data_IF_179025749710
#
_entry.id   IF_179025749710
#
_cell.length_a   1.000
_cell.length_b   1.000
_cell.length_c   1.000
_cell.angle_alpha   90.00
_cell.angle_beta   90.00
_cell.angle_gamma   90.00
#
_symmetry.space_group_name_H-M   'P 1'
#
loop_
_entity.id
_entity.type
_entity.pdbx_description
1 polymer ?
#
# COMPACT_ATOMS: atom_id res chain seq x y z
N UNK A 1 1.47 -20.56 -27.05
CA UNK A 1 0.84 -19.50 -26.25
C UNK A 1 1.00 -18.07 -25.80
N UNK A 2 1.23 -16.93 -25.67
CA UNK A 2 1.27 -15.87 -25.67
C UNK A 2 0.73 -15.21 -24.24
N UNK A 3 1.24 -15.16 -23.23
CA UNK A 3 0.64 -14.51 -22.09
C UNK A 3 1.45 -13.38 -21.61
N UNK A 4 0.98 -12.23 -20.88
CA UNK A 4 1.33 -11.16 -20.56
C UNK A 4 0.72 -11.49 -18.70
N UNK A 5 1.99 -10.49 -17.64
CA UNK A 5 1.59 -10.48 -16.56
C UNK A 5 1.72 -9.22 -16.07
N UNK A 6 0.46 -8.61 -15.28
CA UNK A 6 0.59 -7.30 -14.92
C UNK A 6 -0.31 -7.65 -13.32
N UNK A 7 0.12 -6.49 -12.94
CA UNK A 7 -1.01 -6.21 -11.61
C UNK A 7 -2.34 -6.42 -11.90
N UNK A 8 -3.50 -6.94 -11.17
CA UNK A 8 -4.69 -6.76 -10.86
C UNK A 8 -5.25 -5.57 -10.64
N UNK A 9 -6.87 -5.54 -11.66
CA UNK A 9 -7.39 -4.51 -11.33
C UNK A 9 -8.57 -4.61 -10.12
N UNK A 10 -9.32 -3.55 -10.31
CA UNK A 10 -10.07 -3.21 -8.94
C UNK A 10 -11.12 -4.22 -9.73
N UNK A 11 -11.68 -4.31 -11.22
CA UNK A 11 -12.71 -4.83 -11.73
C UNK A 11 -12.24 -6.68 -11.68
N UNK A 12 -11.28 -6.77 -11.61
CA UNK A 12 -10.93 -8.04 -11.61
C UNK A 12 -11.43 -9.12 -10.58
N UNK A 13 -11.18 -8.54 -9.54
CA UNK A 13 -12.31 -9.41 -8.13
C UNK A 13 -12.92 -10.59 -8.25
N UNK A 14 -13.78 -10.03 -9.06
CA UNK A 14 -14.87 -11.08 -9.40
C UNK A 14 -14.60 -12.48 -10.11
N UNK A 15 -13.90 -12.22 -11.17
CA UNK A 15 -12.92 -12.99 -12.40
C UNK A 15 -12.25 -13.67 -11.30
N UNK A 16 -11.11 -13.50 -10.48
CA UNK A 16 -10.25 -14.09 -9.94
C UNK A 16 -11.22 -15.05 -9.24
N UNK A 17 -12.15 -14.63 -8.42
CA UNK A 17 -13.07 -15.81 -7.49
C UNK A 17 -13.86 -16.59 -8.49
N UNK A 18 -13.69 -16.50 -9.63
CA UNK A 18 -14.74 -17.78 -10.20
C UNK A 18 -13.28 -18.38 -11.24
N UNK A 19 -12.39 -17.49 -11.70
CA UNK A 19 -10.60 -18.45 -11.69
C UNK A 19 -10.77 -19.52 -10.46
N UNK A 20 -10.52 -19.07 -9.54
CA UNK A 20 -10.38 -20.24 -8.15
C UNK A 20 -11.06 -21.05 -7.95
N UNK A 21 -13.16 -21.07 -8.34
CA UNK A 21 -14.02 -21.62 -8.24
C UNK A 21 -13.74 -22.76 -9.05
N UNK A 22 -13.05 -22.40 -10.62
CA UNK A 22 -12.98 -23.34 -11.57
C UNK A 22 -11.66 -24.47 -11.61
N UNK A 23 -10.98 -23.70 -10.93
CA UNK A 23 -9.40 -24.57 -10.65
C UNK A 23 -9.93 -25.89 -9.90
N UNK A 24 -10.60 -25.06 -8.67
CA UNK A 24 -10.95 -25.94 -7.44
C UNK A 24 -11.17 -27.45 -7.80
N UNK A 25 -12.65 -27.25 -8.76
CA UNK A 25 -13.66 -28.20 -9.74
C UNK A 25 -12.52 -29.80 -10.13
N UNK A 26 -10.93 -29.05 -10.28
CA UNK A 26 -9.93 -30.11 -10.44
C UNK A 26 -9.78 -31.63 -9.24
N UNK A 27 -10.19 -30.78 -7.71
CA UNK A 27 -10.30 -31.75 -7.21
C UNK A 27 -11.09 -32.39 -6.62
N UNK A 28 -12.61 -32.33 -7.82
CA UNK A 28 -13.07 -33.17 -6.84
C UNK A 28 -13.38 -34.60 -6.96
N UNK A 29 -13.48 -35.24 -6.09
CA UNK A 29 -13.57 -36.63 -5.51
C UNK A 29 -12.62 -36.81 -4.50
N UNK A 30 -11.28 -35.85 -4.51
CA UNK A 30 -10.60 -35.47 -3.63
C UNK A 30 -11.01 -35.35 -2.24
N UNK A 31 -10.52 -36.00 -1.36
CA UNK A 31 -10.81 -36.07 0.32
C UNK A 31 -10.82 -34.57 0.66
N UNK A 32 -9.49 -33.45 0.03
CA UNK A 32 -9.60 -32.32 0.45
C UNK A 32 -10.70 -31.42 -0.07
N UNK A 33 -11.83 -32.06 -1.29
CA UNK A 33 -12.89 -31.06 -1.96
C UNK A 33 -13.54 -30.53 -0.77
N UNK A 34 -14.43 -31.10 0.32
CA UNK A 34 -14.71 -30.38 1.04
C UNK A 34 -14.27 -28.83 1.45
N UNK A 35 -13.49 -29.62 1.83
CA UNK A 35 -12.60 -28.11 2.59
C UNK A 35 -12.49 -27.27 1.44
N UNK A 36 -11.76 -27.37 0.38
CA UNK A 36 -11.74 -26.19 -0.81
C UNK A 36 -12.84 -25.62 -1.31
N UNK A 37 -13.96 -26.53 -2.01
CA UNK A 37 -15.15 -26.13 -2.35
C UNK A 37 -15.73 -25.02 -1.05
N UNK A 38 -15.43 -24.92 0.15
CA UNK A 38 -15.87 -24.01 1.31
C UNK A 38 -14.63 -23.12 1.39
N UNK A 39 -13.88 -22.78 0.87
CA UNK A 39 -12.61 -21.49 0.97
C UNK A 39 -12.66 -21.16 -0.62
N UNK A 40 -13.72 -20.46 -0.51
CA UNK A 40 -13.19 -19.28 -1.44
C UNK A 40 -12.95 -18.28 -1.55
N UNK A 41 -11.51 -17.42 -1.68
CA UNK A 41 -11.50 -16.04 -1.50
C UNK A 41 -12.92 -14.98 -1.08
N UNK A 42 -13.07 -14.94 -0.42
CA UNK A 42 -14.29 -13.55 -0.60
C UNK A 42 -14.20 -12.73 -1.44
N UNK A 43 -14.78 -11.95 -2.32
CA UNK A 43 -14.56 -11.16 -3.29
C UNK A 43 -13.95 -9.74 -2.79
N UNK A 44 -14.70 -9.47 -1.60
CA UNK A 44 -14.28 -8.16 -0.80
C UNK A 44 -12.24 -8.48 -0.21
N UNK A 45 -12.14 -9.75 -0.12
CA UNK A 45 -10.50 -10.05 0.61
C UNK A 45 -10.05 -9.64 -0.45
N UNK A 46 -10.14 -10.37 -2.26
CA UNK A 46 -9.59 -10.24 -2.89
C UNK A 46 -9.23 -8.52 -3.72
N UNK A 47 -10.42 -7.49 -3.13
CA UNK A 47 -10.53 -6.65 -3.79
C UNK A 47 -9.96 -5.72 -2.49
N UNK A 48 -9.06 -6.07 -1.61
CA UNK A 48 -8.29 -5.66 -0.45
C UNK A 48 -6.88 -5.60 -1.05
N UNK A 49 -6.85 -7.53 -1.34
CA UNK A 49 -5.51 -7.47 -1.67
C UNK A 49 -4.85 -6.87 -2.84
N UNK A 50 -5.87 -6.75 -4.18
CA UNK A 50 -5.29 -5.59 -5.40
C UNK A 50 -5.61 -4.15 -4.88
N UNK A 51 -6.38 -3.68 -3.99
CA UNK A 51 -5.91 -2.13 -3.49
C UNK A 51 -5.00 -1.88 -2.83
N UNK A 52 -4.10 -3.09 -2.18
CA UNK A 52 -2.69 -3.42 -1.20
C UNK A 52 -1.55 -3.35 -2.51
N UNK A 53 -1.89 -3.90 -3.68
CA UNK A 53 -0.89 -4.12 -4.37
C UNK A 53 -0.05 -5.96 -3.89
N UNK A 54 -1.24 -6.60 -4.02
CA UNK A 54 -0.54 -8.09 -3.82
C UNK A 54 -0.98 -9.00 -4.75
N UNK A 55 -1.64 -8.56 -5.66
CA UNK A 55 -2.45 -9.57 -6.72
C UNK A 55 -1.86 -9.07 -7.95
N UNK A 56 -1.11 -10.08 -8.30
CA UNK A 56 -0.69 -10.38 -10.28
C UNK A 56 -1.63 -11.05 -10.89
N UNK A 57 -1.88 -10.65 -12.20
CA UNK A 57 -3.15 -11.62 -12.97
C UNK A 57 -2.03 -12.12 -14.54
N UNK A 58 -2.29 -12.88 -15.32
CA UNK A 58 -1.85 -13.29 -16.00
C UNK A 58 -3.15 -13.36 -16.97
N UNK A 59 -2.96 -12.80 -18.62
CA UNK A 59 -3.65 -13.05 -19.75
C UNK A 59 -2.91 -13.40 -21.00
N UNK A 60 -4.25 -13.73 -21.18
CA UNK A 60 -4.31 -14.33 -22.65
C UNK A 60 -5.12 -13.61 -23.87
N UNK A 61 -4.56 -12.94 -24.44
CA UNK A 61 -5.81 -11.86 -25.75
C UNK A 61 -6.67 -11.15 -24.44
N UNK A 62 -5.69 -10.48 -23.96
CA UNK A 62 -6.45 -9.70 -22.64
C UNK A 62 -7.72 -10.41 -22.12
N UNK A 63 -7.47 -11.44 -21.95
CA UNK A 63 -8.56 -12.27 -20.91
C UNK A 63 -7.76 -12.44 -19.76
N UNK A 64 -8.00 -12.31 -18.66
CA UNK A 64 -7.57 -12.89 -17.72
C UNK A 64 -7.72 -14.01 -17.03
N UNK A 65 -6.86 -15.42 -17.00
CA UNK A 65 -6.63 -16.76 -17.08
C UNK A 65 -6.15 -17.54 -15.77
N UNK A 66 -5.39 -16.57 -15.23
CA UNK A 66 -5.06 -17.13 -14.17
C UNK A 66 -4.37 -16.37 -13.24
N UNK A 67 -3.91 -15.99 -11.41
CA UNK A 67 -3.90 -15.21 -10.59
C UNK A 67 -2.78 -15.91 -9.86
N UNK A 68 -2.18 -14.88 -9.01
CA UNK A 68 -1.83 -15.21 -7.93
C UNK A 68 -1.79 -14.15 -6.87
N UNK A 69 -2.14 -14.40 -5.57
CA UNK A 69 -2.32 -13.51 -4.30
C UNK A 69 -0.98 -13.83 -3.32
N UNK A 70 -0.52 -12.36 -3.06
CA UNK A 70 0.54 -12.47 -1.90
C UNK A 70 -0.20 -12.19 -0.62
N UNK A 71 0.42 -12.73 0.55
CA UNK A 71 0.31 -12.41 1.78
C UNK A 71 1.57 -11.68 2.43
N UNK A 72 1.21 -10.86 3.42
CA UNK A 72 2.38 -10.62 3.88
C UNK A 72 2.36 -10.82 5.41
N UNK A 73 1.41 -12.04 5.98
CA UNK A 73 1.49 -12.03 7.52
C UNK A 73 2.17 -13.00 7.94
N UNK A 74 3.28 -13.52 7.34
CA UNK A 74 4.56 -14.88 7.54
C UNK A 74 5.51 -13.76 8.54
N UNK A 75 5.07 -12.76 9.07
CA UNK A 75 6.26 -12.44 9.93
C UNK A 75 6.89 -11.06 8.99
N UNK A 76 7.98 -10.69 9.49
CA UNK A 76 8.93 -9.30 9.10
C UNK A 76 9.79 -9.67 7.75
N UNK A 77 10.15 -10.72 7.85
CA UNK A 77 11.17 -11.23 6.76
C UNK A 77 10.20 -12.38 5.44
N UNK A 78 9.41 -12.55 5.88
CA UNK A 78 8.49 -13.59 4.80
C UNK A 78 7.28 -12.84 4.13
N UNK A 79 7.04 -13.12 2.97
CA UNK A 79 6.02 -13.50 2.35
C UNK A 79 5.04 -14.42 1.92
N UNK A 80 3.93 -14.80 2.04
CA UNK A 80 2.95 -15.73 1.63
C UNK A 80 2.54 -15.58 0.33
N UNK A 81 2.36 -17.25 0.03
CA UNK A 81 1.43 -17.59 -1.56
C UNK A 81 0.36 -17.23 -0.54
N UNK A 82 -0.73 -16.60 -0.66
CA UNK A 82 -2.55 -16.65 -0.47
C UNK A 82 -3.00 -17.49 -0.91
N UNK A 83 -2.93 -17.56 -2.57
CA UNK A 83 -3.72 -18.39 -3.56
C UNK A 83 -2.66 -18.13 -4.60
N UNK A 84 -2.80 -19.41 -5.51
CA UNK A 84 -2.54 -19.11 -7.07
C UNK A 84 -3.58 -20.17 -8.25
N UNK A 85 -3.91 -19.58 -9.13
CA UNK A 85 -4.78 -20.37 -9.72
C UNK A 85 -4.69 -20.16 -11.44
N UNK A 86 -4.98 -20.92 -11.78
CA UNK A 86 -4.89 -20.90 -13.34
C UNK A 86 -6.09 -21.77 -14.12
N UNK A 87 -7.09 -21.11 -15.18
CA UNK A 87 -8.05 -22.02 -15.50
C UNK A 87 -7.60 -23.14 -16.13
N UNK A 88 -8.37 -24.15 -15.84
CA UNK A 88 -8.25 -25.90 -15.97
C UNK A 88 -7.20 -26.10 -17.68
N UNK A 89 -8.68 -24.99 -18.42
CA UNK A 89 -7.70 -25.03 -20.39
C UNK A 89 -6.63 -24.38 -20.55
N UNK A 90 -5.99 -23.53 -18.91
CA UNK A 90 -4.64 -22.74 -20.02
C UNK A 90 -3.84 -23.62 -19.11
N UNK A 91 -3.97 -24.66 -18.32
CA UNK A 91 -3.04 -25.54 -17.36
C UNK A 91 -2.03 -26.17 -18.39
N UNK A 92 -0.77 -26.18 -17.25
CA UNK A 92 0.50 -26.86 -18.09
C UNK A 92 1.36 -25.92 -19.40
N UNK A 93 0.77 -24.49 -19.50
CA UNK A 93 1.40 -23.67 -20.44
C UNK A 93 2.14 -22.74 -19.84
N UNK A 94 3.03 -23.09 -18.66
CA UNK A 94 3.68 -22.11 -17.77
C UNK A 94 3.20 -21.05 -17.30
N UNK A 95 2.35 -20.68 -17.07
CA UNK A 95 1.58 -19.57 -16.62
C UNK A 95 1.70 -19.40 -14.65
N UNK A 96 1.50 -20.73 -14.30
CA UNK A 96 1.51 -20.33 -12.91
C UNK A 96 2.82 -20.88 -12.56
N UNK A 97 3.60 -21.37 -13.49
CA UNK A 97 5.54 -20.55 -13.05
C UNK A 97 5.30 -19.47 -12.86
N UNK A 98 5.08 -18.61 -13.87
CA UNK A 98 5.52 -17.27 -14.18
C UNK A 98 4.92 -16.47 -13.53
N UNK A 99 3.29 -16.93 -12.53
CA UNK A 99 3.13 -16.07 -11.95
C UNK A 99 3.88 -16.35 -10.95
N UNK A 100 4.17 -17.73 -10.24
CA UNK A 100 4.89 -17.76 -8.97
C UNK A 100 6.26 -17.37 -9.10
N UNK A 101 7.06 -17.28 -10.30
CA UNK A 101 8.30 -16.08 -9.59
C UNK A 101 8.17 -14.87 -10.10
N UNK A 102 6.75 -14.35 -10.90
CA UNK A 102 6.62 -12.82 -10.40
C UNK A 102 6.97 -12.74 -8.80
N UNK A 103 5.67 -13.48 -8.15
CA UNK A 103 5.52 -13.22 -6.53
C UNK A 103 6.36 -13.62 -6.02
N UNK A 104 7.60 -13.90 -6.63
CA UNK A 104 8.75 -14.23 -5.68
C UNK A 104 10.09 -12.86 -6.05
N UNK A 105 9.95 -12.77 -7.36
CA UNK A 105 10.71 -11.46 -7.30
C UNK A 105 10.19 -10.19 -6.84
N UNK A 106 8.69 -9.90 -7.33
CA UNK A 106 8.42 -8.64 -6.11
C UNK A 106 8.36 -9.18 -4.44
N UNK A 107 8.34 -9.99 -3.85
CA UNK A 107 9.00 -10.46 -2.73
C UNK A 107 10.07 -9.86 -2.21
N UNK A 108 11.29 -10.59 -3.53
CA UNK A 108 12.58 -9.71 -3.65
C UNK A 108 13.18 -8.71 -3.39
N UNK A 109 12.47 -8.12 -4.50
CA UNK A 109 12.72 -6.51 -4.81
C UNK A 109 11.63 -5.80 -3.11
N UNK A 110 11.17 -5.93 -2.96
CA UNK A 110 10.19 -5.43 -1.27
C UNK A 110 11.39 -5.83 -0.08
N UNK A 111 11.96 -6.92 -0.36
CA UNK A 111 13.24 -7.11 0.76
C UNK A 111 12.65 -8.43 1.44
N UNK A 112 11.76 -9.21 0.87
CA UNK A 112 11.62 -10.58 1.94
C UNK A 112 12.94 -11.64 1.89
N UNK A 113 13.63 -12.17 2.64
CA UNK A 113 13.70 -13.59 2.62
C UNK A 113 13.58 -14.72 1.93
N UNK A 114 12.80 -14.84 2.21
CA UNK A 114 11.55 -16.05 1.35
C UNK A 114 10.40 -16.07 1.16
N UNK A 115 9.91 -17.32 0.84
CA UNK A 115 8.48 -16.87 0.14
C UNK A 115 8.09 -18.52 0.79
N UNK A 116 6.69 -18.30 1.53
CA UNK A 116 5.88 -19.97 2.34
C UNK A 116 4.65 -19.96 1.40
N UNK A 117 4.63 -21.43 1.51
CA UNK A 117 3.00 -21.63 1.00
C UNK A 117 2.56 -22.46 1.55
N UNK A 118 1.33 -23.15 1.83
CA UNK A 118 0.63 -23.86 1.79
C UNK A 118 0.10 -24.72 0.58
N UNK A 119 0.34 -26.09 0.17
CA UNK A 119 -0.18 -26.78 -0.61
C UNK A 119 -0.74 -28.41 0.36
N UNK A 120 -0.73 -29.53 -1.17
CA UNK A 120 -1.56 -30.85 -0.71
C UNK A 120 0.22 -31.52 -0.87
N UNK A 121 0.09 -32.70 0.06
CA UNK A 121 1.17 -33.55 0.09
C UNK A 121 0.67 -34.93 -1.06
N UNK A 122 -0.48 -35.20 -1.38
CA UNK A 122 -0.78 -36.28 -2.04
C UNK A 122 -1.48 -35.85 -3.40
N UNK A 123 -1.11 -34.70 -3.75
CA UNK A 123 -1.83 -34.25 -5.52
C UNK A 123 -0.22 -34.35 -6.03
N UNK A 124 -0.32 -34.93 -7.43
CA UNK A 124 0.80 -35.79 -7.74
C UNK A 124 1.38 -34.18 -8.81
N UNK A 125 0.68 -33.34 -8.82
CA UNK A 125 1.17 -31.98 -9.60
C UNK A 125 1.46 -30.75 -8.77
N UNK A 126 1.10 -30.69 -7.17
CA UNK A 126 1.34 -29.92 -6.63
C UNK A 126 2.62 -29.59 -6.07
N UNK A 127 2.93 -30.68 -4.97
CA UNK A 127 4.02 -30.43 -4.31
C UNK A 127 5.12 -30.30 -5.19
N UNK A 128 5.32 -31.38 -5.93
CA UNK A 128 6.38 -31.54 -7.13
C UNK A 128 6.45 -30.31 -8.38
N UNK A 129 5.21 -29.36 -8.37
CA UNK A 129 5.41 -28.41 -8.86
C UNK A 129 6.43 -27.13 -8.20
N UNK A 130 5.78 -26.60 -7.02
CA UNK A 130 6.70 -25.90 -6.23
C UNK A 130 8.23 -26.20 -6.07
N UNK A 131 8.48 -27.67 -5.84
CA UNK A 131 9.86 -27.93 -6.14
C UNK A 131 10.23 -27.71 -6.97
N UNK A 132 10.13 -28.33 -8.06
CA UNK A 132 10.74 -27.75 -9.07
C UNK A 132 11.29 -26.12 -9.59
N UNK A 133 10.47 -24.97 -8.54
CA UNK A 133 10.64 -23.92 -8.53
C UNK A 133 11.46 -23.52 -7.22
N UNK A 134 12.06 -24.62 -6.72
CA UNK A 134 12.99 -24.22 -5.85
C UNK A 134 12.70 -24.07 -4.18
N UNK A 135 11.16 -24.35 -3.66
CA UNK A 135 10.42 -24.67 -2.88
C UNK A 135 10.79 -26.34 -2.16
N UNK A 136 10.92 -26.11 -0.96
CA UNK A 136 11.21 -27.33 -0.17
C UNK A 136 10.03 -27.58 0.95
N UNK A 137 9.90 -28.30 1.30
CA UNK A 137 9.18 -28.86 2.23
C UNK A 137 9.72 -28.32 3.78
N UNK A 138 8.65 -27.75 4.76
CA UNK A 138 9.35 -27.70 5.69
C UNK A 138 8.53 -28.43 7.44
N UNK A 139 9.38 -27.88 8.42
CA UNK A 139 8.37 -28.18 9.22
C UNK A 139 6.72 -27.55 9.43
N UNK A 140 5.82 -28.16 9.42
CA UNK A 140 4.56 -27.91 9.47
C UNK A 140 4.29 -27.17 11.07
N UNK A 141 4.66 -27.39 12.04
CA UNK A 141 4.16 -27.17 13.10
C UNK A 141 5.64 -26.04 13.50
N UNK A 142 5.99 -25.52 12.96
CA UNK A 142 7.09 -24.55 13.14
C UNK A 142 6.33 -23.32 13.45
N UNK A 143 6.76 -22.56 14.01
CA UNK A 143 5.94 -21.08 14.90
C UNK A 143 5.03 -20.29 13.67
N UNK A 144 5.80 -20.15 12.62
CA UNK A 144 5.23 -19.29 11.36
C UNK A 144 4.00 -20.00 10.76
N UNK A 145 3.74 -21.19 11.04
CA UNK A 145 2.36 -22.23 10.18
C UNK A 145 1.27 -21.82 11.17
N UNK A 146 1.77 -21.37 12.56
CA UNK A 146 1.08 -21.97 13.73
C UNK A 146 -0.61 -21.77 13.45
N UNK A 147 -0.88 -19.95 12.70
CA UNK A 147 -1.85 -19.28 11.91
C UNK A 147 -2.73 -20.31 10.85
N UNK A 148 -1.58 -20.46 10.22
CA UNK A 148 -2.37 -21.59 8.87
C UNK A 148 -2.80 -22.94 9.11
N UNK A 149 -1.88 -23.29 10.44
CA UNK A 149 -2.98 -24.89 10.63
C UNK A 149 -4.04 -24.69 11.54
N UNK A 150 -4.60 -23.27 12.27
CA UNK A 150 -5.58 -22.76 13.20
C UNK A 150 -6.45 -22.85 11.92
N UNK A 151 -6.43 -21.70 10.88
CA UNK A 151 -7.44 -21.73 9.87
C UNK A 151 -7.53 -22.94 9.29
N UNK A 152 -6.57 -23.65 8.93
CA UNK A 152 -6.77 -25.10 8.44
C UNK A 152 -8.10 -26.10 9.06
N UNK A 153 -7.50 -26.27 10.69
CA UNK A 153 -8.26 -26.49 11.24
C UNK A 153 -9.67 -26.07 11.83
N UNK A 154 -10.25 -24.85 11.78
CA UNK A 154 -11.23 -24.26 11.90
C UNK A 154 -11.65 -24.20 10.22
N UNK A 155 -11.64 -24.76 9.30
CA UNK A 155 -12.17 -25.02 8.16
C UNK A 155 -12.54 -26.57 7.56
N UNK A 156 -12.06 -27.40 8.47
CA UNK A 156 -12.16 -28.63 8.37
C UNK A 156 -10.97 -29.97 7.65
N UNK A 157 -10.37 -29.04 7.01
CA UNK A 157 -8.78 -29.52 6.43
C UNK A 157 -8.55 -30.41 7.30
N UNK A 158 -8.25 -31.61 6.21
CA UNK A 158 -7.30 -32.54 6.81
C UNK A 158 -5.71 -32.20 7.13
N UNK A 159 -5.27 -32.76 8.46
CA UNK A 159 -4.22 -31.75 8.84
C UNK A 159 -2.62 -33.07 8.11
N UNK A 160 -3.51 -34.64 7.63
CA UNK A 160 -2.06 -35.18 7.45
C UNK A 160 -2.22 -34.93 5.86
N UNK A 161 -3.08 -34.12 5.25
CA UNK A 161 -2.98 -33.52 3.75
C UNK A 161 -1.67 -32.21 3.75
N UNK A 162 -2.11 -31.33 4.50
CA UNK A 162 -0.90 -30.30 4.74
C UNK A 162 0.05 -30.54 4.55
N UNK A 163 0.83 -29.80 3.73
CA UNK A 163 2.20 -29.67 3.38
C UNK A 163 2.58 -28.27 3.36
N UNK A 164 3.82 -27.67 4.53
CA UNK A 164 3.90 -26.53 3.64
C UNK A 164 5.13 -26.16 3.07
N UNK A 165 5.79 -25.16 2.30
CA UNK A 165 6.73 -25.43 1.58
C UNK A 165 7.36 -23.62 1.88
N UNK A 166 8.84 -23.66 1.56
CA UNK A 166 9.83 -22.38 1.75
C UNK A 166 10.46 -22.24 0.68
N UNK A 167 10.76 -21.53 0.17
CA UNK A 167 11.84 -20.88 -1.09
C UNK A 167 12.91 -19.76 -0.51
N UNK A 168 13.76 -20.10 -0.01
CA UNK A 168 14.63 -18.86 -0.09
C UNK A 168 15.10 -17.97 -1.16
N UNK A 169 14.94 -16.69 -1.10
CA UNK A 169 15.32 -15.78 -2.25
C UNK A 169 16.69 -15.10 -2.20
N UNK A 170 17.06 -14.83 -3.46
CA UNK A 170 18.08 -14.84 -3.49
C UNK A 170 18.75 -13.03 -3.03
N UNK A 171 19.95 -12.87 -2.71
CA UNK A 171 19.96 -11.38 -2.11
C UNK A 171 19.84 -10.13 -2.96
N UNK A 172 19.46 -9.09 -2.65
CA UNK A 172 19.52 -7.94 -3.55
C UNK A 172 20.49 -7.48 -4.26
N UNK A 173 20.88 -7.02 -5.60
CA UNK A 173 22.34 -6.28 -5.74
C UNK A 173 21.86 -5.10 -6.23
N UNK A 174 23.03 -3.99 -6.28
CA UNK A 174 22.98 -3.06 -6.54
C UNK A 174 22.13 -2.28 -7.72
N UNK A 175 22.22 -3.36 -8.68
CA UNK A 175 21.52 -3.33 -10.02
C UNK A 175 20.21 -3.74 -10.33
N UNK A 176 20.10 -3.82 -9.00
CA UNK A 176 18.19 -4.25 -8.78
C UNK A 176 17.15 -3.62 -9.01
N UNK A 177 15.95 -3.74 -9.21
CA UNK A 177 15.12 -3.17 -8.92
C UNK A 177 14.63 -3.43 -7.38
N UNK A 178 13.81 -2.47 -6.56
CA UNK A 178 13.77 -2.43 -5.61
C UNK A 178 12.22 -2.26 -5.03
N UNK A 179 11.42 -2.53 -4.21
CA UNK A 179 10.08 -1.86 -4.01
C UNK A 179 9.93 -0.79 -2.86
N UNK A 180 9.38 -0.16 -2.80
CA UNK A 180 9.27 0.73 -1.79
C UNK A 180 7.86 1.16 -1.50
N UNK A 181 6.96 0.93 -0.47
CA UNK A 181 5.74 1.24 -0.44
C UNK A 181 5.08 3.07 -0.05
N UNK A 182 4.59 3.47 -0.30
CA UNK A 182 4.75 5.11 -0.61
C UNK A 182 3.08 5.36 0.48
N UNK A 183 2.77 5.00 1.41
CA UNK A 183 1.12 5.16 2.50
C UNK A 183 0.95 6.35 2.67
N UNK A 184 -0.63 6.08 1.88
CA UNK A 184 -1.07 7.50 2.32
C UNK A 184 -1.69 7.87 3.54
N UNK A 185 -1.90 9.22 3.88
CA UNK A 185 -2.43 9.81 5.56
C UNK A 185 -3.93 10.24 5.13
N UNK A 186 -4.28 10.46 6.96
CA UNK A 186 -5.51 11.07 6.95
C UNK A 186 -4.68 12.38 7.61
N UNK A 187 -5.81 13.46 7.36
CA UNK A 187 -5.87 13.96 8.69
C UNK A 187 -7.37 14.05 9.76
N UNK A 188 -7.05 13.74 10.89
CA UNK A 188 -8.08 13.10 11.63
C UNK A 188 -8.41 14.40 12.30
N UNK A 189 -8.25 15.49 12.45
CA UNK A 189 -8.92 17.05 12.15
C UNK A 189 -7.78 17.57 11.77
N UNK A 190 -8.11 19.05 11.18
CA UNK A 190 -7.45 19.97 10.42
C UNK A 190 -8.01 21.49 10.44
N UNK A 191 -7.04 22.39 11.73
CA UNK A 191 -7.77 23.64 11.91
C UNK A 191 -6.43 24.62 11.60
N UNK A 192 -6.57 25.83 10.75
CA UNK A 192 -6.26 26.71 10.35
C UNK A 192 -6.17 28.15 11.28
N UNK A 193 -5.05 28.10 12.15
CA UNK A 193 -4.90 28.77 13.50
C UNK A 193 -4.84 30.45 13.09
N UNK A 194 -3.82 30.54 12.07
CA UNK A 194 -3.15 31.93 11.57
C UNK A 194 -3.29 32.08 10.15
N UNK A 195 -2.71 33.14 10.03
CA UNK A 195 -1.71 33.58 8.34
C UNK A 195 0.19 33.85 8.82
N UNK A 196 1.17 33.24 8.67
CA UNK A 196 2.31 34.08 8.55
C UNK A 196 2.65 35.51 7.74
N UNK A 197 3.23 35.82 7.72
CA UNK A 197 3.85 37.31 7.56
C UNK A 197 4.19 36.40 6.15
N UNK A 198 5.30 35.36 6.07
CA UNK A 198 5.47 34.73 4.30
C UNK A 198 3.82 34.04 3.46
N UNK A 199 2.91 34.66 4.05
CA UNK A 199 1.59 34.29 3.09
C UNK A 199 0.93 32.89 3.95
N UNK A 200 1.87 31.90 4.36
CA UNK A 200 1.04 30.01 4.65
C UNK A 200 0.53 30.39 5.88
N UNK A 201 -0.46 29.47 5.79
CA UNK A 201 -1.36 29.29 6.93
C UNK A 201 -0.30 28.50 8.03
N UNK A 202 -0.87 28.60 8.97
CA UNK A 202 -0.66 28.86 10.49
C UNK A 202 -1.66 27.01 10.21
N UNK A 203 -0.92 26.05 10.58
CA UNK A 203 -1.73 24.68 10.69
C UNK A 203 -1.99 24.19 12.36
N UNK A 204 -2.78 23.36 12.25
CA UNK A 204 -3.14 22.04 13.63
C UNK A 204 -3.61 21.01 13.00
N UNK A 205 -3.01 19.60 13.01
CA UNK A 205 -3.46 18.79 12.41
C UNK A 205 -2.93 17.37 13.14
N UNK A 206 -3.55 16.00 13.18
CA UNK A 206 -3.34 14.95 13.11
C UNK A 206 -3.00 13.81 12.24
N UNK A 207 -1.55 13.57 11.48
CA UNK A 207 -1.54 12.85 10.30
C UNK A 207 -1.84 11.47 11.32
N UNK A 208 -2.56 10.76 10.29
CA UNK A 208 -2.68 8.84 10.36
C UNK A 208 -2.44 8.65 9.14
N UNK A 209 -1.44 7.48 9.07
CA UNK A 209 -0.95 7.19 7.95
C UNK A 209 -1.93 5.61 8.18
N UNK A 210 -1.97 4.85 6.73
CA UNK A 210 -2.25 4.47 6.10
C UNK A 210 -1.57 2.79 5.73
N UNK A 211 -2.22 1.62 5.98
CA UNK A 211 -1.50 0.40 5.49
C UNK A 211 -1.84 0.32 3.83
N UNK A 212 -1.98 1.37 3.67
CA UNK A 212 -2.49 1.69 2.00
C UNK A 212 -2.09 2.58 1.17
N UNK A 213 -1.37 2.71 0.02
CA UNK A 213 -1.13 3.74 -1.13
C UNK A 213 -0.35 3.31 -2.10
N UNK A 214 0.75 4.06 -2.66
CA UNK A 214 1.36 3.86 -3.53
C UNK A 214 2.65 3.00 -3.70
N UNK A 215 3.08 1.99 -4.90
CA UNK A 215 4.82 1.88 -4.49
C UNK A 215 5.15 2.54 -5.37
N UNK A 216 6.81 2.69 -5.01
CA UNK A 216 7.66 3.29 -5.59
C UNK A 216 8.93 2.20 -5.97
N UNK A 217 9.17 1.88 -6.71
CA UNK A 217 10.21 1.13 -7.52
C UNK A 217 11.51 1.68 -8.15
N UNK A 218 12.59 1.51 -7.19
CA UNK A 218 14.14 2.11 -7.12
C UNK A 218 14.90 1.15 -8.00
N UNK A 219 15.94 1.61 -8.27
CA UNK A 219 16.34 0.41 -9.45
C UNK A 219 17.72 2.07 -9.62
N UNK A 220 19.30 1.75 -8.88
CA UNK A 220 20.63 2.15 -8.83
C UNK A 220 21.01 2.50 -10.52
N UNK A 221 21.50 3.48 -10.36
CA UNK A 221 22.51 3.67 -12.12
C UNK A 221 23.49 4.28 -11.59
N UNK A 222 25.00 4.14 -12.12
CA UNK A 222 26.46 4.30 -12.07
C UNK A 222 26.91 5.71 -12.56
N UNK A 223 25.54 6.31 -13.75
CA UNK A 223 26.03 6.98 -15.25
C UNK A 223 25.29 8.46 -14.28
N UNK A 224 25.09 8.98 -13.28
CA UNK A 224 24.56 9.73 -12.41
C UNK A 224 23.06 10.54 -12.87
N UNK A 225 22.70 9.51 -13.38
CA UNK A 225 21.31 10.29 -14.99
C UNK A 225 19.67 9.83 -13.48
N UNK A 226 18.92 10.64 -13.16
CA UNK A 226 17.82 10.06 -12.51
C UNK A 226 16.90 10.45 -13.68
N UNK A 227 16.39 9.00 -13.97
CA UNK A 227 15.38 8.82 -14.78
C UNK A 227 14.08 8.43 -14.16
N UNK A 228 12.49 8.87 -14.84
CA UNK A 228 11.37 8.26 -14.56
C UNK A 228 10.78 7.13 -15.51
N UNK A 229 11.04 5.84 -15.32
CA UNK A 229 10.72 4.94 -16.02
C UNK A 229 9.15 4.79 -16.36
N UNK A 230 8.32 5.01 -15.63
CA UNK A 230 6.68 4.68 -14.94
C UNK A 230 6.39 5.86 -14.14
N UNK A 231 5.01 6.12 -14.10
CA UNK A 231 4.85 7.01 -13.30
C UNK A 231 3.32 7.97 -13.62
N UNK A 232 3.10 8.61 -12.51
CA UNK A 232 1.27 9.53 -13.03
C UNK A 232 1.21 9.75 -14.27
N UNK A 233 0.53 9.36 -14.97
CA UNK A 233 -0.28 10.37 -16.33
C UNK A 233 -0.43 12.28 -16.15
N UNK A 234 0.05 12.88 -17.23
CA UNK A 234 -0.35 14.09 -17.14
C UNK A 234 0.49 14.75 -16.54
N UNK A 235 2.13 14.20 -15.42
CA UNK A 235 2.44 15.18 -14.92
C UNK A 235 4.26 14.95 -15.64
N UNK A 236 4.55 16.17 -15.87
CA UNK A 236 5.95 16.45 -16.63
C UNK A 236 6.84 15.93 -15.78
N UNK A 237 8.08 15.38 -16.12
CA UNK A 237 9.10 14.36 -15.60
C UNK A 237 10.00 15.51 -14.81
N UNK A 238 10.17 16.67 -14.83
CA UNK A 238 10.65 17.55 -14.06
C UNK A 238 9.87 17.97 -12.83
N UNK A 239 8.92 18.32 -13.26
CA UNK A 239 7.19 18.26 -12.17
C UNK A 239 7.17 17.50 -11.12
N UNK A 240 7.73 16.10 -11.08
CA UNK A 240 7.28 14.80 -11.00
C UNK A 240 8.18 14.70 -9.48
N UNK A 241 7.50 15.04 -8.24
CA UNK A 241 8.27 15.30 -6.93
C UNK A 241 9.30 13.49 -6.67
N UNK A 242 8.83 13.07 -7.23
CA UNK A 242 10.40 11.44 -6.90
C UNK A 242 10.88 11.69 -7.80
N UNK A 243 11.18 12.62 -9.04
CA UNK A 243 12.38 13.16 -9.74
C UNK A 243 12.65 14.39 -9.06
N UNK A 244 12.18 15.27 -8.11
CA UNK A 244 12.76 15.75 -7.64
C UNK A 244 13.52 15.74 -6.50
N UNK A 245 12.78 15.00 -5.71
CA UNK A 245 13.66 14.24 -4.59
C UNK A 245 14.69 13.21 -4.83
N UNK A 246 14.99 12.93 -5.74
CA UNK A 246 15.90 12.22 -6.08
C UNK A 246 17.34 12.68 -6.37
N UNK A 247 16.30 14.15 -7.31
CA UNK A 247 17.48 15.17 -7.75
C UNK A 247 18.43 15.61 -6.31
N UNK A 248 17.05 16.63 -5.47
CA UNK A 248 17.31 16.99 -4.35
C UNK A 248 18.79 16.40 -3.14
N UNK A 249 18.05 15.28 -3.38
CA UNK A 249 19.47 14.26 -2.58
C UNK A 249 21.03 13.97 -3.01
N UNK A 250 20.34 13.97 -4.12
CA UNK A 250 21.86 13.69 -5.13
C UNK A 250 22.29 15.06 -4.74
N UNK A 251 22.27 16.30 -5.09
CA UNK A 251 22.88 17.34 -4.51
C UNK A 251 22.65 17.66 -3.70
N UNK A 252 22.41 17.55 -2.64
CA UNK A 252 22.86 17.35 -0.87
C UNK A 252 24.19 16.52 -0.04
N UNK A 253 24.06 15.76 -0.95
CA UNK A 253 24.84 14.95 -0.61
C UNK A 253 26.36 14.56 -1.64
N UNK A 254 26.02 14.98 -2.84
CA UNK A 254 27.36 15.24 -3.55
C UNK A 254 27.28 13.59 -4.24
N UNK A 255 26.27 12.47 -4.35
CA UNK A 255 26.57 11.43 -4.85
C UNK A 255 26.55 11.46 -6.37
N UNK A 256 27.27 10.54 -7.22
CA UNK A 256 27.48 10.48 -8.62
C UNK A 256 26.79 9.45 -9.78
N UNK A 257 26.26 8.60 -8.16
CA UNK A 257 24.93 7.51 -8.48
C UNK A 257 23.63 8.00 -8.96
N UNK A 258 22.83 7.38 -9.89
CA UNK A 258 21.73 7.62 -10.62
C UNK A 258 20.67 7.18 -10.24
N UNK A 259 19.24 6.95 -10.62
CA UNK A 259 18.23 6.01 -10.46
C UNK A 259 17.08 6.41 -11.67
N UNK A 260 16.86 4.85 -11.91
CA UNK A 260 15.51 4.85 -12.53
C UNK A 260 14.36 4.52 -11.53
N UNK A 261 13.54 5.17 -11.72
CA UNK A 261 12.37 5.60 -10.62
C UNK A 261 10.95 4.94 -11.60
N UNK A 262 10.48 3.87 -11.18
CA UNK A 262 8.88 3.50 -11.43
C UNK A 262 7.89 3.75 -10.26
N UNK A 263 6.73 4.46 -10.34
CA UNK A 263 5.65 4.47 -9.71
C UNK A 263 4.43 4.04 -10.00
N UNK A 264 4.13 3.11 -9.32
CA UNK A 264 2.58 2.54 -9.61
C UNK A 264 1.70 3.43 -8.55
N UNK A 265 0.84 4.19 -9.15
CA UNK A 265 -0.37 4.70 -8.34
C UNK A 265 -1.62 4.04 -8.24
N UNK A 266 -2.02 4.41 -7.12
CA UNK A 266 -3.42 3.90 -6.31
C UNK A 266 -3.60 5.16 -5.71
N UNK A 267 -3.09 5.50 -4.85
CA UNK A 267 -4.00 7.05 -3.98
C UNK A 267 -4.40 7.81 -5.14
N UNK A 268 -5.85 8.33 -4.67
CA UNK A 268 -6.14 9.43 -5.99
C UNK A 268 -5.60 10.59 -6.37
N UNK A 269 -5.50 10.94 -7.12
CA UNK A 269 -4.68 12.71 -7.46
C UNK A 269 -5.81 13.43 -6.48
N UNK A 270 -4.60 14.38 -5.72
CA UNK A 270 -5.56 15.88 -5.10
C UNK A 270 -6.38 14.78 -4.21
N UNK A 271 -6.37 13.94 -3.26
CA UNK A 271 -7.43 13.43 -2.70
C UNK A 271 -7.67 13.96 -1.33
N UNK A 272 -6.64 14.75 -1.60
CA UNK A 272 -6.10 15.14 0.46
C UNK A 272 -5.56 13.98 1.10
N UNK A 273 -5.00 12.86 0.85
CA UNK A 273 -4.05 11.86 0.71
C UNK A 273 -2.78 12.05 1.20
N UNK A 274 -2.16 12.77 0.54
CA UNK A 274 -0.60 12.98 0.17
C UNK A 274 0.08 12.26 -0.39
N UNK A 275 -0.43 11.43 -1.44
CA UNK A 275 -0.12 10.73 -2.92
C UNK A 275 0.99 11.07 -2.92
N UNK A 276 1.17 12.47 -3.02
CA UNK A 276 2.59 12.57 -4.22
C UNK A 276 3.65 13.26 -3.09
N UNK A 277 3.30 13.59 -1.41
CA UNK A 277 4.34 13.77 -0.71
C UNK A 277 5.10 12.40 -0.27
N UNK A 278 4.21 11.43 -0.10
CA UNK A 278 4.75 9.95 -0.11
C UNK A 278 5.12 9.58 -0.88
N UNK A 279 5.39 9.70 -2.02
CA UNK A 279 5.93 8.84 -3.42
C UNK A 279 7.84 9.90 -2.64
N UNK A 280 7.74 10.74 -2.56
CA UNK A 280 8.85 12.09 -2.45
C UNK A 280 9.58 10.81 -1.41
N UNK A 281 8.79 11.38 -0.45
CA UNK A 281 9.34 10.53 0.80
C UNK A 281 9.80 9.02 0.82
N UNK A 282 9.09 8.14 0.01
CA UNK A 282 9.65 7.48 -0.34
C UNK A 282 10.90 7.19 -1.05
N UNK A 283 11.04 7.92 -2.06
CA UNK A 283 12.38 8.08 -2.80
C UNK A 283 13.07 8.97 -1.96
N UNK A 284 13.32 9.10 -1.28
CA UNK A 284 14.43 10.16 -0.10
C UNK A 284 14.74 9.34 0.48
N UNK A 285 14.10 8.08 1.30
CA UNK A 285 14.58 7.29 2.42
C UNK A 285 14.67 6.21 1.59
N UNK A 286 14.28 5.60 0.27
CA UNK A 286 14.88 4.58 -0.30
C UNK A 286 16.05 4.76 -0.77
N UNK A 287 16.64 5.98 -1.74
CA UNK A 287 17.41 5.98 -2.19
C UNK A 287 18.72 6.54 -0.80
N UNK A 288 18.57 7.16 0.23
CA UNK A 288 19.26 7.53 1.38
C UNK A 288 19.66 6.22 1.52
N UNK A 289 18.89 4.74 1.74
CA UNK A 289 19.25 3.53 1.78
C UNK A 289 20.05 3.08 0.33
N UNK A 290 20.05 2.92 -0.19
CA UNK A 290 20.51 2.32 -1.75
C UNK A 290 21.90 3.28 -1.99
N UNK A 291 21.85 4.53 -2.47
CA UNK A 291 23.21 5.01 -2.32
C UNK A 291 23.94 5.10 -1.01
N UNK A 292 23.64 4.69 0.18
CA UNK A 292 24.15 4.70 1.32
C UNK A 292 24.66 6.15 2.01
N UNK A 293 24.21 7.54 1.27
CA UNK A 293 24.51 8.81 1.91
C UNK A 293 24.43 8.80 3.05
N UNK A 294 23.97 8.03 4.52
CA UNK A 294 23.93 8.21 5.62
C UNK A 294 23.17 9.34 6.39
N UNK A 295 22.20 10.27 5.65
CA UNK A 295 21.49 10.78 5.94
C UNK A 295 20.62 10.68 7.38
N UNK A 296 20.53 11.42 8.43
CA UNK A 296 19.68 10.80 9.19
C UNK A 296 17.94 11.43 9.22
N UNK A 297 17.27 10.90 10.16
CA UNK A 297 15.56 11.17 9.85
C UNK A 297 15.23 12.72 9.62
N UNK A 298 16.17 13.59 10.48
CA UNK A 298 15.91 14.96 10.37
C UNK A 298 16.68 15.76 8.95
N UNK A 299 17.36 15.33 8.84
CA UNK A 299 18.36 15.56 7.32
C UNK A 299 17.31 15.43 6.24
N UNK A 300 16.84 14.45 6.29
CA UNK A 300 16.27 13.42 5.42
C UNK A 300 14.49 14.16 5.40
N UNK A 301 13.95 14.94 6.75
CA UNK A 301 12.53 15.68 6.70
C UNK A 301 13.05 16.91 6.52
N UNK A 302 14.24 17.43 6.61
CA UNK A 302 14.56 18.99 6.23
C UNK A 302 14.65 19.08 4.40
N UNK A 303 15.17 18.06 4.17
CA UNK A 303 15.01 17.95 2.46
C UNK A 303 13.73 17.82 1.96
N UNK A 304 13.03 16.90 2.50
CA UNK A 304 11.64 16.46 2.12
C UNK A 304 10.66 17.61 2.43
N UNK A 305 10.65 18.61 3.67
CA UNK A 305 9.91 19.81 3.92
C UNK A 305 10.23 20.96 2.51
N UNK A 306 11.31 20.99 1.22
CA UNK A 306 11.34 21.62 0.34
C UNK A 306 10.67 21.48 -0.81
N UNK A 307 10.47 20.18 -0.62
CA UNK A 307 9.07 19.19 -2.13
C UNK A 307 7.79 19.64 -1.32
N UNK A 308 7.50 19.62 -0.21
CA UNK A 308 5.79 19.45 0.37
C UNK A 308 5.75 19.37 1.60
N UNK A 309 5.05 20.54 2.44
CA UNK A 309 4.71 20.00 3.69
C UNK A 309 4.59 19.24 4.67
N UNK A 310 3.60 17.77 3.97
CA UNK A 310 3.14 16.71 4.03
C UNK A 310 4.27 15.34 4.20
N UNK A 311 5.36 16.12 3.13
CA UNK A 311 6.70 15.32 3.43
C UNK A 311 7.44 14.79 4.28
N UNK A 312 7.66 15.44 5.37
CA UNK A 312 8.25 15.21 6.72
C UNK A 312 7.58 14.19 7.71
N UNK A 313 5.98 13.94 7.60
CA UNK A 313 5.60 12.85 8.17
C UNK A 313 5.96 11.53 7.74
N UNK A 314 5.87 11.59 6.42
CA UNK A 314 6.16 10.41 5.75
C UNK A 314 7.31 9.74 5.99
N UNK A 315 8.35 11.10 5.73
CA UNK A 315 10.09 10.50 6.17
C UNK A 315 10.28 10.01 7.55
N UNK A 316 9.45 10.50 8.32
CA UNK A 316 9.63 10.41 10.11
C UNK A 316 8.82 8.48 10.43
N UNK A 317 7.82 8.52 9.75
CA UNK A 317 7.18 7.53 10.00
C UNK A 317 6.31 7.01 10.39
N UNK A 318 5.86 8.13 11.56
CA UNK A 318 5.20 8.07 12.17
C UNK A 318 3.53 8.57 12.37
N UNK A 319 2.77 7.99 13.07
CA UNK A 319 1.34 9.17 13.57
C UNK A 319 1.88 10.29 13.91
N UNK A 320 1.59 11.42 13.87
CA UNK A 320 1.80 12.71 14.49
C UNK A 320 1.03 13.68 15.14
N UNK A 321 0.80 14.59 16.08
CA UNK A 321 0.69 15.75 16.15
C UNK A 321 1.25 16.94 15.20
N UNK A 322 0.84 17.40 14.70
CA UNK A 322 1.37 18.79 13.64
C UNK A 322 1.14 20.10 13.73
N UNK A 323 1.72 20.67 13.69
CA UNK A 323 1.80 22.63 13.35
C UNK A 323 3.17 22.87 12.71
N UNK A 324 3.07 24.20 12.22
CA UNK A 324 3.51 25.46 11.42
C UNK A 324 2.81 25.20 10.16
N UNK A 325 3.44 25.14 9.41
CA UNK A 325 2.49 24.52 8.09
C UNK A 325 2.48 23.20 7.98
N UNK A 326 2.69 22.15 8.58
CA UNK A 326 2.90 21.01 9.00
C UNK A 326 3.80 20.14 9.29
N UNK A 327 4.90 21.00 9.22
CA UNK A 327 6.46 20.19 9.72
C UNK A 327 6.87 19.92 11.01
N UNK A 328 5.69 21.06 12.00
CA UNK A 328 6.69 20.65 13.28
C UNK A 328 6.07 19.75 13.96
N UNK A 329 6.29 18.30 14.01
CA UNK A 329 5.88 17.00 14.21
C UNK A 329 6.10 16.50 15.73
N UNK A 330 5.14 16.54 16.40
CA UNK A 330 5.38 15.54 17.77
C UNK A 330 4.87 13.81 17.37
N UNK A 331 5.66 13.06 17.32
CA UNK A 331 4.95 12.04 17.53
C UNK A 331 3.72 11.18 18.43
N UNK A 332 2.78 10.84 18.28
CA UNK A 332 1.49 10.42 18.52
C UNK A 332 1.18 8.89 18.73
N UNK A 333 0.81 8.15 19.75
CA UNK A 333 0.29 6.75 19.65
C UNK A 333 -1.26 6.87 19.22
N UNK A 334 -1.56 6.20 18.25
CA UNK A 334 -2.89 6.16 18.34
C UNK A 334 -3.50 5.04 18.08
N UNK A 335 -4.64 4.75 18.88
CA UNK A 335 -5.96 3.32 19.00
C UNK A 335 -5.80 2.27 17.22
N UNK A 336 -5.31 1.33 17.02
CA UNK A 336 -5.67 0.53 16.07
C UNK A 336 -6.96 0.67 15.83
N UNK A 337 -7.05 1.14 14.84
CA UNK A 337 -8.73 1.57 14.12
C UNK A 337 -8.32 1.66 12.39
N UNK A 338 -9.65 0.93 12.29
CA UNK A 338 -9.93 0.99 10.52
C UNK A 338 -10.62 2.22 9.74
N UNK A 339 -10.08 2.20 8.84
CA UNK A 339 -10.67 3.79 7.85
C UNK A 339 -11.37 2.83 6.95
N UNK A 340 -12.56 3.65 6.40
CA UNK A 340 -13.52 3.44 5.10
C UNK A 340 -12.89 5.00 4.43
N UNK A 341 -12.24 4.36 3.61
CA UNK A 341 -11.86 6.06 3.17
C UNK A 341 -12.23 5.93 1.38
N UNK A 342 -13.41 6.88 0.87
CA UNK A 342 -14.25 7.20 0.04
C UNK A 342 -13.94 8.60 -0.90
N UNK A 343 -13.46 8.15 -1.87
CA UNK A 343 -13.53 8.63 -3.71
C UNK A 343 -14.46 9.07 -3.90
N UNK A 344 -14.68 10.61 -3.90
CA UNK A 344 -15.95 11.12 -5.21
C UNK A 344 -15.30 11.63 -6.26
N UNK A 345 -14.59 10.91 -6.99
CA UNK A 345 -14.00 11.19 -8.04
C UNK A 345 -14.16 12.38 -8.31
N UNK A 346 -13.89 13.34 -7.58
CA UNK A 346 -14.09 15.31 -8.27
C UNK A 346 -12.77 15.41 -7.34
N UNK A 347 -11.97 15.98 -8.43
CA UNK A 347 -10.76 17.38 -7.73
C UNK A 347 -11.14 18.25 -7.59
N UNK A 348 -10.29 18.25 -6.02
CA UNK A 348 -10.38 19.53 -5.38
C UNK A 348 -8.65 20.47 -5.27
N UNK A 349 -8.80 21.51 -6.39
CA UNK A 349 -7.98 22.33 -6.11
C UNK A 349 -7.55 23.02 -4.96
N UNK A 350 -6.00 23.30 -4.15
CA UNK A 350 -6.24 22.96 -2.94
C UNK A 350 -5.70 24.70 -2.64
N UNK A 351 -5.19 25.14 -3.62
CA UNK A 351 -4.77 26.88 -3.84
C UNK A 351 -6.09 27.78 -4.18
N UNK A 352 -7.17 26.84 -4.24
CA UNK A 352 -8.51 27.53 -4.58
C UNK A 352 -9.22 27.66 -3.52
N UNK A 353 -9.03 26.68 -2.55
CA UNK A 353 -10.09 26.78 -1.03
C UNK A 353 -8.54 27.47 -0.07
N UNK A 354 -7.58 27.78 -0.66
CA UNK A 354 -6.72 28.56 0.24
C UNK A 354 -7.15 30.26 0.03
N UNK A 355 -7.61 30.09 -1.19
CA UNK A 355 -7.98 31.62 -1.69
C UNK A 355 -9.53 31.84 -1.10
N UNK A 356 -10.08 30.95 -1.03
CA UNK A 356 -11.97 31.06 -0.85
C UNK A 356 -11.94 32.32 0.83
N UNK A 357 -12.76 33.27 0.37
CA UNK A 357 -13.10 34.14 1.39
C UNK A 357 -13.19 33.99 2.66
N UNK A 358 -14.79 32.52 2.17
CA UNK A 358 -15.51 32.13 3.33
C UNK A 358 -14.55 30.72 4.03
N UNK A 359 -12.93 30.91 3.59
CA UNK A 359 -12.40 29.84 4.54
C UNK A 359 -12.26 30.45 6.26
N UNK A 360 -12.26 29.85 7.44
CA UNK A 360 -11.72 30.07 7.94
C UNK A 360 -10.96 30.16 8.96
N UNK A 361 -9.95 31.01 9.30
CA UNK A 361 -8.63 31.33 9.31
C UNK A 361 -7.73 31.56 10.78
N UNK A 362 -8.63 31.30 11.51
CA UNK A 362 -8.41 32.18 13.35
C UNK A 362 -9.05 31.16 13.84
N UNK A 363 -8.78 29.77 13.53
CA UNK A 363 -9.69 28.70 14.95
C UNK A 363 -8.69 28.94 16.22
N UNK A 364 -9.62 28.79 17.06
CA UNK A 364 -8.83 28.66 18.10
C UNK A 364 -7.71 27.28 18.21
N UNK A 365 -6.31 27.42 18.88
CA UNK A 365 -5.45 26.18 18.87
C UNK A 365 -6.22 24.95 19.51
N UNK A 366 -6.41 23.77 18.96
CA UNK A 366 -6.54 22.73 19.91
C UNK A 366 -5.39 22.18 20.75
N UNK A 367 -5.88 21.46 21.85
CA UNK A 367 -4.70 20.98 22.74
C UNK A 367 -4.99 19.31 22.26
N UNK A 368 -4.04 18.57 22.54
CA UNK A 368 -3.70 17.20 22.82
C UNK A 368 -4.96 16.17 23.49
N UNK A 369 -5.22 16.91 24.26
CA UNK A 369 -6.11 16.23 25.36
C UNK A 369 -7.88 16.53 24.75
N UNK A 370 -8.11 18.15 24.13
CA UNK A 370 -9.26 18.03 23.20
C UNK A 370 -9.18 17.05 22.02
N UNK A 371 -8.17 16.87 21.57
CA UNK A 371 -8.59 15.83 19.97
C UNK A 371 -8.60 14.19 20.99
N UNK A 372 -7.72 14.05 21.83
CA UNK A 372 -7.93 12.92 22.60
C UNK A 372 -9.33 12.58 22.96
N UNK A 373 -9.79 13.44 23.75
CA UNK A 373 -11.39 13.65 24.23
C UNK A 373 -12.83 13.68 22.94
N UNK A 374 -12.32 13.78 21.90
CA UNK A 374 -13.06 14.25 20.42
C UNK A 374 -13.87 15.60 20.17
N UNK A 375 -13.51 16.46 21.10
CA UNK A 375 -13.77 17.64 20.86
C UNK A 375 -13.37 18.40 19.55
N UNK A 376 -12.10 18.05 19.18
CA UNK A 376 -11.58 18.84 18.05
C UNK A 376 -11.46 17.38 16.80
N UNK A 377 -12.22 17.32 16.12
CA UNK A 377 -12.51 16.81 15.38
C UNK A 377 -12.40 17.14 13.42
N UNK A 378 -13.02 18.42 13.48
CA UNK A 378 -13.34 19.13 12.24
C UNK A 378 -12.27 19.19 11.60
N UNK A 379 -12.67 19.59 10.05
CA UNK A 379 -11.33 20.19 9.52
C UNK A 379 -11.70 21.78 8.77
N UNK A 380 -11.26 22.39 8.37
CA UNK A 380 -11.38 23.89 8.31
C UNK A 380 -11.83 23.56 6.71
N UNK A 381 -11.56 22.99 6.24
CA UNK A 381 -11.88 23.14 4.29
C UNK A 381 -13.41 22.51 4.53
N UNK A 382 -13.76 21.54 5.06
CA UNK A 382 -15.02 20.71 4.88
C UNK A 382 -15.99 21.84 4.61
N UNK A 383 -16.52 22.99 5.04
CA UNK A 383 -17.95 23.96 5.27
C UNK A 383 -17.37 24.26 3.60
N UNK A 384 -16.41 24.85 3.37
CA UNK A 384 -15.95 25.27 1.86
C UNK A 384 -16.51 24.49 1.06
N UNK A 385 -15.69 23.36 1.40
CA UNK A 385 -15.51 21.58 0.44
C UNK A 385 -17.08 21.48 -0.16
N UNK A 386 -17.83 21.03 1.15
CA UNK A 386 -19.56 20.97 0.90
C UNK A 386 -19.96 21.77 0.15
N UNK A 387 -20.02 23.05 0.16
CA UNK A 387 -20.77 24.01 -0.52
C UNK A 387 -20.21 24.55 -1.82
N UNK A 388 -19.24 23.80 -2.07
CA UNK A 388 -18.65 23.46 -3.94
C UNK A 388 -18.06 23.23 -4.82
N UNK A 389 -18.14 21.59 -3.82
CA UNK A 389 -17.80 20.50 -4.50
C UNK A 389 -18.82 19.48 -3.73
N UNK A 390 -19.89 19.32 -4.80
CA UNK A 390 -21.29 18.09 -4.62
C UNK A 390 -21.24 17.00 -4.41
N UNK A 391 -20.10 16.42 -5.39
CA UNK A 391 -19.81 15.17 -5.06
C UNK A 391 -19.31 14.99 -4.02
N UNK A 392 -18.33 15.49 -3.30
CA UNK A 392 -17.62 15.12 -1.87
C UNK A 392 -18.86 15.22 -0.54
N UNK A 393 -19.66 16.79 -1.11
CA UNK A 393 -20.99 16.88 -0.27
C UNK A 393 -21.90 15.80 -0.33
N UNK A 394 -22.19 14.83 -1.22
CA UNK A 394 -22.87 13.48 -1.30
C UNK A 394 -21.96 12.51 -1.04
N UNK A 395 -21.05 12.42 -1.30
CA UNK A 395 -19.88 11.61 -0.40
C UNK A 395 -19.93 11.02 1.25
N UNK A 396 -19.33 12.68 1.73
CA UNK A 396 -20.02 13.03 3.29
C UNK A 396 -21.19 12.78 3.66
N UNK A 397 -22.01 12.97 2.87
CA UNK A 397 -23.64 12.48 3.67
C UNK A 397 -23.91 10.96 3.78
N UNK A 398 -23.41 10.68 2.54
CA UNK A 398 -23.64 8.83 2.27
C UNK A 398 -22.25 8.47 3.52
N UNK A 399 -21.61 8.58 3.45
CA UNK A 399 -20.98 7.89 4.81
C UNK A 399 -21.35 8.43 6.33
N UNK A 400 -21.98 9.73 5.65
CA UNK A 400 -22.52 9.88 7.15
C UNK A 400 -23.47 9.53 8.06
N UNK A 401 -24.35 8.92 6.86
CA UNK A 401 -25.41 7.55 7.32
C UNK A 401 -24.82 6.33 8.45
N UNK A 402 -23.18 5.86 8.82
CA UNK A 402 -23.12 5.29 9.25
C UNK A 402 -21.90 5.62 10.45
N UNK A 403 -21.89 6.53 10.27
CA UNK A 403 -21.08 7.54 11.84
C UNK A 403 -20.63 8.56 11.32
N UNK A 404 -19.26 9.16 11.99
CA UNK A 404 -19.20 10.64 12.20
C UNK A 404 -17.88 10.25 10.87
N UNK A 405 -18.75 11.22 9.60
CA UNK A 405 -17.61 11.25 8.27
C UNK A 405 -17.05 12.39 8.13
N UNK A 406 -15.73 12.37 7.70
CA UNK A 406 -14.56 13.69 7.74
C UNK A 406 -13.72 13.48 6.83
N UNK A 407 -13.97 14.69 6.21
CA UNK A 407 -12.66 15.21 5.10
C UNK A 407 -11.58 15.37 5.66
N UNK A 408 -10.27 14.33 4.47
CA UNK A 408 -9.14 14.34 4.67
C UNK A 408 -8.53 15.66 4.01
N UNK A 409 -7.17 16.42 4.64
CA UNK A 409 -6.73 17.05 3.88
C UNK A 409 -7.41 18.61 3.50
N UNK A 410 -7.46 18.88 2.51
CA UNK A 410 -8.78 19.68 1.50
C UNK A 410 -9.17 19.33 0.56
N UNK A 411 -9.39 17.78 1.01
CA UNK A 411 -10.65 17.02 0.14
C UNK A 411 -9.72 16.54 -1.42
N UNK A 412 -10.12 15.66 -2.04
CA UNK A 412 -11.67 15.27 -2.16
C UNK A 412 -12.44 13.97 -1.67
N UNK A 413 -11.47 12.93 -1.16
CA UNK A 413 -11.60 11.99 0.08
C UNK A 413 -11.76 12.23 1.02
N UNK A 414 -12.71 11.76 1.83
CA UNK A 414 -13.91 11.75 3.04
C UNK A 414 -13.44 10.34 3.46
N UNK A 415 -13.67 10.13 4.83
CA UNK A 415 -13.52 9.08 5.61
C UNK A 415 -14.17 8.78 7.03
N UNK A 416 -14.27 7.59 7.32
CA UNK A 416 -14.82 6.94 8.50
C UNK A 416 -14.35 6.11 9.49
N UNK A 417 -13.79 6.55 10.49
CA UNK A 417 -13.39 5.70 11.57
C UNK A 417 -14.05 4.37 12.09
N UNK A 418 -13.66 3.25 11.87
CA UNK A 418 -14.73 1.61 11.91
C UNK A 418 -13.78 1.53 13.90
N UNK A 419 -14.41 0.55 14.50
CA UNK A 419 -13.34 -0.13 15.81
C UNK A 419 -12.24 -1.57 14.59
N UNK A 420 -13.65 -1.90 14.18
CA UNK A 420 -13.07 -3.47 13.43
C UNK A 420 -13.56 -3.53 11.83
N UNK A 421 -11.97 -4.18 11.15
CA UNK A 421 -11.96 -4.16 9.92
C UNK A 421 -13.32 -4.75 9.41
N UNK A 422 -14.45 -5.74 9.74
CA UNK A 422 -15.61 -6.22 9.54
C UNK A 422 -16.44 -5.08 9.33
N UNK A 423 -16.50 -4.21 10.49
CA UNK A 423 -17.34 -3.20 10.14
C UNK A 423 -17.18 -1.83 8.86
N UNK A 424 -16.03 -1.98 9.06
CA UNK A 424 -15.30 -1.02 7.81
C UNK A 424 -15.72 -1.93 6.39
N UNK A 425 -15.37 -3.36 6.41
CA UNK A 425 -15.93 -3.76 5.13
C UNK A 425 -17.73 -3.93 4.42
N UNK A 426 -18.25 -4.12 6.16
CA UNK A 426 -19.64 -3.50 5.83
C UNK A 426 -20.31 -2.50 5.42
N UNK A 427 -19.13 -1.43 5.54
CA UNK A 427 -19.79 -0.53 5.20
C UNK A 427 -19.24 0.10 3.27
N UNK A 428 -17.84 -0.26 2.83
CA UNK A 428 -17.45 -0.28 2.12
C UNK A 428 -18.01 -1.04 0.80
N UNK A 429 -18.55 -1.75 1.20
CA UNK A 429 -19.20 -3.02 -0.03
C UNK A 429 -20.53 -2.56 -0.37
N UNK A 430 -21.50 -1.71 0.89
CA UNK A 430 -22.15 -0.93 0.09
C UNK A 430 -22.03 0.31 -0.14
N UNK A 431 -20.55 0.91 -0.68
CA UNK A 431 -20.44 1.94 -1.57
C UNK A 431 -20.94 2.27 -3.30
N UNK A 432 -21.93 3.28 -2.96
CA UNK A 432 -22.25 3.49 -4.65
C UNK A 432 -21.55 3.50 -5.44
N UNK A 433 -21.84 3.04 -6.93
CA UNK A 433 -21.05 2.91 -8.01
C UNK A 433 -20.56 4.55 -8.62
N UNK A 434 -20.82 5.40 -8.05
CA UNK A 434 -20.08 6.61 -8.36
C UNK A 434 -19.12 7.24 -7.54
N UNK A 435 -18.84 6.26 -6.59
CA UNK A 435 -17.52 6.40 -5.76
C UNK A 435 -16.87 5.60 -5.97
N UNK A 436 -15.67 5.33 -5.31
CA UNK A 436 -14.32 3.97 -4.58
C UNK A 436 -14.43 3.87 -3.25
N UNK A 437 -14.56 2.72 -2.57
CA UNK A 437 -14.05 2.62 -1.18
C UNK A 437 -12.75 1.68 -0.77
N UNK A 438 -12.10 2.40 -0.35
CA UNK A 438 -11.11 1.78 -0.09
C UNK A 438 -11.00 1.46 1.82
N UNK A 439 -10.79 0.08 2.28
CA UNK A 439 -10.63 -0.28 3.72
C UNK A 439 -9.31 -0.18 3.92
N UNK A 440 -8.66 0.80 4.93
CA UNK A 440 -7.15 0.46 5.26
C UNK A 440 -7.53 0.94 7.33
N UNK A 441 -6.08 -0.14 7.34
CA UNK A 441 -5.77 0.02 8.77
C UNK A 441 -5.10 1.66 9.03
N UNK A 442 -5.16 2.19 9.99
CA UNK A 442 -4.09 3.19 10.53
C UNK A 442 -3.08 2.68 10.89
N UNK A 443 -1.85 2.75 10.38
CA UNK A 443 -0.57 1.98 11.21
C UNK A 443 0.58 2.97 11.53
N UNK A 444 1.27 2.41 12.88
CA UNK A 444 2.62 3.26 13.03
C UNK A 444 3.45 1.68 13.88
N UNK A 445 4.55 1.66 13.38
CA UNK A 445 5.22 2.28 12.24
C UNK A 445 4.88 2.33 11.10
N UNK A 446 5.22 3.44 9.87
CA UNK A 446 4.77 3.36 8.19
C UNK A 446 5.39 1.71 7.82
N UNK A 447 4.76 1.57 6.67
CA UNK A 447 5.04 0.78 5.34
C UNK A 447 6.19 0.54 5.19
N UNK A 448 6.52 2.06 4.92
CA UNK A 448 7.75 2.75 4.82
C UNK A 448 8.83 2.23 5.31
N UNK A 449 8.91 2.65 6.52
CA UNK A 449 9.79 2.20 7.54
C UNK A 449 9.84 1.15 8.05
N UNK A 450 9.07 -0.27 8.00
CA UNK A 450 8.76 -1.54 7.60
C UNK A 450 9.66 -1.95 6.43
N UNK A 451 9.53 -1.58 5.24
CA UNK A 451 10.45 -2.14 4.27
C UNK A 451 11.72 -1.69 4.42
N UNK A 452 12.05 -0.20 4.74
CA UNK A 452 13.36 0.18 4.85
C UNK A 452 14.19 -0.92 5.92
N UNK A 453 13.49 -1.31 7.51
CA UNK A 453 14.08 -1.47 8.36
C UNK A 453 14.72 -3.29 7.58
N UNK A 454 13.29 -4.10 6.89
CA UNK A 454 13.81 -4.87 5.99
C UNK A 454 14.93 -5.24 5.42
N UNK A 455 14.75 -4.21 4.05
CA UNK A 455 16.05 -3.97 2.90
C UNK A 455 17.01 -3.79 3.39
N UNK A 456 17.27 -2.96 4.66
CA UNK A 456 18.64 -2.65 5.56
C UNK A 456 19.26 -4.13 6.33
N UNK A 457 18.38 -5.12 7.20
CA UNK A 457 18.92 -5.80 7.00
C UNK A 457 19.36 -7.05 6.52
N UNK A 458 18.28 -7.03 5.28
CA UNK A 458 18.83 -8.57 4.42
C UNK A 458 20.32 -7.66 3.61
N UNK A 459 20.57 -6.18 3.74
CA UNK A 459 21.68 -6.38 3.04
C UNK A 459 21.44 -6.17 1.42
N UNK A 460 22.60 -5.27 0.50
CA UNK A 460 22.62 -5.35 -0.86
C UNK A 460 24.12 -5.77 -1.18
N UNK A 461 23.94 -6.98 -1.87
CA UNK A 461 25.50 -7.19 -3.07
C UNK A 461 25.91 -5.84 -3.60
N UNK A 462 27.07 -5.49 -3.58
CA UNK A 462 28.09 -4.37 -4.42
C UNK A 462 27.78 -5.24 -6.01
N UNK A 463 28.11 -3.82 -6.51
CA UNK A 463 28.42 -4.12 -8.06
C UNK A 463 29.58 -5.59 -8.17
N UNK A 464 30.45 -5.22 -7.64
CA UNK A 464 31.86 -6.28 -7.48
C UNK A 464 31.67 -6.99 -6.95
N UNK A 465 30.46 -7.61 -6.46
CA UNK A 465 30.18 -8.69 -5.45
C UNK A 465 29.88 -9.92 -5.78
#
# INVERSE_FOLDING_TARGET
MHFTITRARDDDAERLCAIERAAVELFRGHVAWAAYSRLSLPVDTVRELIVRGLVWVASVDDEVVGFVCIDTFGGPHTAGIAEIDVLPAFGGHGIGAALLERACEWAREAGYERVDLGTLADVPWNAPFYAKHGFVVVDKHAPEFADALVRDRENGFPDHLRVFMSRPLAPLRSGDWTAWPAPAKLNLFLRIVGRRDDGYHELQTVFRLLDWGDEVRLRVRTDGVVARVAGPQGVPEDADLTVRAARLLASATGTTLGADIAVAKRIPMGGGLGGGSSDAASVLVGLNTLWGTGLDEDQLATLGLALGADVPVFVRGRSAWAEGVGERLSPMRLPRRWYVVVDPREHVPTAALFAAPELTRTAPRATISSFVSGDSAENAFEPVVRARHPRVAAALDWLGGFGHARLSGSGGCVFLETRTHEAALGVASRCPGGFTAHVAAGVDPSPLHAARERIEARGIVSFDG
#
